data_IF_119998721306
#
_entry.id   IF_119998721306
#
_cell.length_a   1.000
_cell.length_b   1.000
_cell.length_c   1.000
_cell.angle_alpha   90.00
_cell.angle_beta   90.00
_cell.angle_gamma   90.00
#
_symmetry.space_group_name_H-M   'P 1'
#
loop_
_entity.id
_entity.type
_entity.pdbx_description
1 polymer ?
#
# COMPACT_ATOMS: atom_id res chain seq x y z
N UNK A 1 -4.32 -18.42 20.81
CA UNK A 1 -5.72 -18.81 20.48
C UNK A 1 -6.74 -17.79 20.41
N UNK A 2 -7.62 -17.52 19.46
CA UNK A 2 -7.88 -16.27 19.46
C UNK A 2 -9.39 -16.59 19.92
N UNK A 3 -10.05 -15.44 20.80
CA UNK A 3 -10.84 -15.53 21.93
C UNK A 3 -12.26 -15.66 20.75
N UNK A 4 -13.29 -16.19 20.97
CA UNK A 4 -14.68 -16.11 20.06
C UNK A 4 -15.55 -15.09 20.28
N UNK A 5 -15.04 -14.12 21.70
CA UNK A 5 -15.96 -13.35 22.04
C UNK A 5 -15.78 -11.78 20.86
N UNK A 6 -14.08 -11.85 21.76
CA UNK A 6 -13.78 -10.79 20.80
C UNK A 6 -13.35 -10.85 19.34
N UNK A 7 -13.71 -11.92 18.57
CA UNK A 7 -13.75 -11.82 17.18
C UNK A 7 -15.23 -11.45 16.93
N UNK A 8 -16.23 -12.07 17.44
CA UNK A 8 -17.79 -11.67 17.20
C UNK A 8 -17.66 -9.89 17.84
N UNK A 9 -16.89 -9.49 18.64
CA UNK A 9 -17.43 -8.08 19.00
C UNK A 9 -16.78 -7.44 17.61
N UNK A 10 -15.84 -7.91 16.78
CA UNK A 10 -14.71 -7.38 15.98
C UNK A 10 -15.77 -7.19 14.57
N UNK A 11 -16.33 -8.19 14.54
CA UNK A 11 -16.62 -8.37 13.51
C UNK A 11 -18.17 -7.66 13.45
N UNK A 12 -19.21 -7.66 14.10
CA UNK A 12 -20.08 -6.76 14.87
C UNK A 12 -19.95 -5.59 15.05
N UNK A 13 -19.04 -5.06 14.98
CA UNK A 13 -18.52 -3.47 15.41
C UNK A 13 -18.02 -3.25 13.82
N UNK A 14 -17.62 -4.35 12.64
CA UNK A 14 -17.63 -3.61 11.34
C UNK A 14 -18.18 -4.23 10.35
N UNK A 15 -19.38 -4.70 10.55
CA UNK A 15 -19.99 -5.76 9.86
C UNK A 15 -20.74 -5.23 8.67
N UNK A 16 -20.61 -3.98 8.43
CA UNK A 16 -21.18 -3.53 7.16
C UNK A 16 -20.25 -3.15 6.03
N UNK A 17 -18.78 -2.80 6.43
CA UNK A 17 -18.06 -2.66 5.94
C UNK A 17 -17.15 -4.06 5.44
N UNK A 18 -17.14 -4.75 6.39
CA UNK A 18 -16.72 -6.22 5.71
C UNK A 18 -17.21 -7.14 4.40
N UNK A 19 -18.62 -6.64 5.04
CA UNK A 19 -19.86 -7.12 4.14
C UNK A 19 -19.95 -7.02 2.46
N UNK A 20 -19.75 -5.24 2.77
CA UNK A 20 -19.76 -4.52 1.34
C UNK A 20 -18.23 -4.42 0.30
N UNK A 21 -17.40 -4.61 1.47
CA UNK A 21 -15.71 -5.30 1.00
C UNK A 21 -15.76 -6.03 0.19
N UNK A 22 -16.61 -7.24 1.09
CA UNK A 22 -16.84 -9.14 0.40
C UNK A 22 -17.18 -8.93 -0.79
N UNK A 23 -18.20 -8.77 -0.95
CA UNK A 23 -19.36 -8.33 -1.93
C UNK A 23 -18.77 -7.73 -3.38
N UNK A 24 -17.99 -6.53 -3.02
CA UNK A 24 -16.82 -5.99 -4.20
C UNK A 24 -16.07 -6.49 -4.57
N UNK A 25 -15.35 -7.54 -3.36
CA UNK A 25 -14.09 -8.38 -3.96
C UNK A 25 -14.06 -9.78 -4.70
N UNK A 26 -15.57 -10.54 -4.37
CA UNK A 26 -16.20 -11.23 -5.07
C UNK A 26 -16.50 -11.25 -6.00
N UNK A 27 -17.39 -10.19 -6.69
CA UNK A 27 -17.85 -9.71 -7.90
C UNK A 27 -16.55 -9.25 -8.49
N UNK A 28 -15.77 -8.69 -8.14
CA UNK A 28 -14.85 -7.58 -9.27
C UNK A 28 -14.67 -8.63 -10.44
N UNK A 29 -13.75 -10.11 -10.15
CA UNK A 29 -13.03 -10.95 -11.24
C UNK A 29 -14.30 -11.23 -12.08
N UNK A 30 -15.52 -12.20 -11.15
CA UNK A 30 -16.38 -12.41 -12.59
C UNK A 30 -16.74 -11.47 -13.80
N UNK A 31 -17.30 -10.19 -12.54
CA UNK A 31 -17.90 -9.04 -13.50
C UNK A 31 -16.88 -8.88 -14.98
N UNK A 32 -15.51 -8.65 -14.49
CA UNK A 32 -14.51 -8.70 -15.82
C UNK A 32 -14.31 -9.11 -16.88
N UNK A 33 -14.44 -10.96 -16.20
CA UNK A 33 -14.90 -11.81 -17.51
C UNK A 33 -15.88 -11.38 -18.48
N UNK A 34 -17.19 -11.54 -17.71
CA UNK A 34 -18.70 -10.82 -18.78
C UNK A 34 -18.31 -9.94 -18.67
N UNK A 35 -17.56 -8.82 -18.68
CA UNK A 35 -17.37 -7.29 -19.28
C UNK A 35 -16.96 -8.23 -20.54
N UNK A 36 -16.10 -8.86 -20.37
CA UNK A 36 -15.51 -8.96 -22.27
C UNK A 36 -16.23 -9.76 -23.42
N UNK A 37 -16.84 -10.52 -22.08
CA UNK A 37 -17.78 -11.15 -23.38
C UNK A 37 -18.81 -10.53 -23.76
N UNK A 38 -19.61 -9.60 -22.89
CA UNK A 38 -20.66 -8.61 -23.81
C UNK A 38 -19.86 -7.53 -24.68
N UNK A 39 -19.19 -7.24 -24.35
CA UNK A 39 -18.02 -6.76 -25.24
C UNK A 39 -18.07 -7.22 -26.36
N UNK A 40 -17.76 -8.72 -26.63
CA UNK A 40 -17.79 -9.43 -27.72
C UNK A 40 -18.95 -10.05 -28.30
N UNK A 41 -19.91 -10.29 -27.53
CA UNK A 41 -21.40 -10.02 -27.86
C UNK A 41 -21.73 -9.20 -28.77
N UNK A 42 -21.60 -7.65 -28.34
CA UNK A 42 -21.56 -6.29 -29.21
C UNK A 42 -20.94 -6.19 -30.60
N UNK A 43 -19.36 -6.16 -30.26
CA UNK A 43 -18.58 -6.80 -31.68
C UNK A 43 -19.17 -7.64 -32.92
N UNK A 44 -20.15 -8.85 -32.25
CA UNK A 44 -21.00 -9.69 -33.42
C UNK A 44 -22.40 -9.03 -34.10
N UNK A 45 -22.67 -8.16 -33.12
CA UNK A 45 -23.51 -7.46 -33.53
C UNK A 45 -23.47 -6.47 -34.66
N UNK A 46 -22.44 -6.14 -35.06
CA UNK A 46 -22.19 -4.87 -36.00
C UNK A 46 -22.52 -5.19 -37.21
N UNK A 47 -23.25 -4.55 -38.36
CA UNK A 47 -22.95 -4.65 -39.46
C UNK A 47 -21.88 -4.76 -40.21
N UNK A 48 -20.72 -4.32 -39.60
CA UNK A 48 -19.51 -4.63 -40.52
C UNK A 48 -17.96 -5.13 -39.37
N UNK A 49 -18.66 -6.59 -39.20
CA UNK A 49 -17.85 -7.24 -38.17
C UNK A 49 -15.86 -6.90 -38.76
N UNK A 50 -15.29 -6.33 -37.90
CA UNK A 50 -14.25 -6.87 -38.01
C UNK A 50 -13.64 -8.33 -37.39
N UNK A 51 -12.73 -8.38 -37.37
CA UNK A 51 -11.99 -9.87 -36.78
C UNK A 51 -12.15 -9.64 -35.03
N UNK A 52 -13.92 -10.09 -34.86
CA UNK A 52 -14.07 -9.85 -33.39
C UNK A 52 -13.47 -11.51 -32.74
N UNK A 53 -12.88 -11.15 -31.75
CA UNK A 53 -12.00 -12.67 -30.96
C UNK A 53 -12.51 -12.54 -29.57
N UNK A 54 -12.74 -13.70 -29.20
CA UNK A 54 -13.14 -13.27 -27.33
C UNK A 54 -12.09 -13.68 -26.89
N UNK A 55 -11.39 -13.03 -26.44
CA UNK A 55 -10.13 -12.51 -25.91
C UNK A 55 -10.22 -12.21 -24.45
N UNK A 56 -9.70 -12.80 -23.20
CA UNK A 56 -9.76 -12.13 -21.88
C UNK A 56 -8.26 -11.97 -21.70
N UNK A 57 -8.03 -10.64 -21.33
CA UNK A 57 -6.19 -9.73 -21.26
C UNK A 57 -6.31 -9.34 -19.90
N UNK A 58 -5.42 -9.47 -19.11
CA UNK A 58 -5.09 -8.86 -17.92
C UNK A 58 -3.96 -8.13 -17.96
N UNK A 59 -2.93 -7.99 -19.55
CA UNK A 59 -1.96 -7.26 -19.20
C UNK A 59 -1.65 -6.24 -19.47
N UNK A 60 -2.78 -4.92 -19.51
CA UNK A 60 -2.59 -3.86 -19.40
C UNK A 60 -3.37 -3.09 -18.63
N UNK A 61 -3.70 -3.78 -17.24
CA UNK A 61 -4.58 -3.98 -15.67
C UNK A 61 -6.19 -4.05 -16.37
N UNK A 62 -6.34 -3.76 -15.06
CA UNK A 62 -7.59 -3.82 -14.62
C UNK A 62 -8.67 -3.36 -14.03
N UNK A 63 -9.80 -3.34 -13.63
CA UNK A 63 -10.55 -3.46 -12.00
C UNK A 63 -10.24 -3.51 -11.24
N UNK A 64 -9.61 -4.69 -11.24
CA UNK A 64 -9.00 -5.78 -9.75
C UNK A 64 -7.27 -4.67 -9.65
N UNK A 65 -6.97 -3.97 -10.49
CA UNK A 65 -5.72 -3.42 -9.78
C UNK A 65 -5.84 -2.15 -9.20
N UNK A 66 -7.31 -1.95 -8.71
CA UNK A 66 -7.58 -1.05 -7.78
C UNK A 66 -8.03 -2.01 -6.09
N UNK A 67 -8.03 -2.94 -6.41
CA UNK A 67 -8.45 -3.88 -4.87
C UNK A 67 -7.70 -3.70 -3.83
N UNK A 68 -6.53 -3.61 -3.85
CA UNK A 68 -5.59 -3.04 -2.81
C UNK A 68 -6.13 -1.54 -2.07
N UNK A 69 -7.16 -0.86 -2.31
CA UNK A 69 -7.76 0.28 -2.06
C UNK A 69 -8.72 -0.25 -0.86
N UNK A 70 -9.34 -1.28 -0.97
CA UNK A 70 -10.46 -1.52 -0.20
C UNK A 70 -9.40 -2.45 1.07
N UNK A 71 -8.39 -2.68 0.89
CA UNK A 71 -7.05 -3.28 2.00
C UNK A 71 -6.88 -2.43 2.85
N UNK A 72 -6.56 -1.14 2.31
CA UNK A 72 -6.69 0.38 2.70
C UNK A 72 -7.07 0.68 3.98
N UNK A 73 -8.85 0.66 3.12
CA UNK A 73 -9.95 1.27 3.96
C UNK A 73 -10.49 0.23 4.85
N UNK A 74 -9.99 -1.06 4.92
CA UNK A 74 -10.11 -2.07 6.06
C UNK A 74 -9.32 -2.11 6.93
N UNK A 75 -7.84 -1.63 7.02
CA UNK A 75 -6.85 -1.55 7.68
C UNK A 75 -7.12 -0.24 8.52
N UNK A 76 -7.70 0.90 7.97
CA UNK A 76 -7.79 2.67 8.24
C UNK A 76 -8.76 2.10 9.32
N UNK A 77 -10.01 1.63 9.41
CA UNK A 77 -11.22 0.80 10.12
C UNK A 77 -11.07 -0.04 11.23
N UNK A 78 -9.84 -0.72 11.43
CA UNK A 78 -9.46 -1.18 12.35
C UNK A 78 -8.93 -0.96 13.05
N UNK A 79 -7.57 0.25 12.77
CA UNK A 79 -6.93 0.87 13.77
C UNK A 79 -6.85 2.31 14.05
N UNK A 80 -7.11 2.82 12.87
CA UNK A 80 -6.86 4.69 12.26
C UNK A 80 -8.26 4.51 13.36
N UNK A 81 -9.38 4.67 12.28
CA UNK A 81 -10.74 5.06 13.16
C UNK A 81 -11.06 4.39 13.96
N UNK A 82 -10.59 3.49 14.84
CA UNK A 82 -10.54 3.07 16.34
C UNK A 82 -10.63 4.26 17.27
N UNK A 83 -8.82 4.52 17.03
CA UNK A 83 -8.23 5.02 17.51
C UNK A 83 -8.57 6.77 17.69
N UNK A 84 -8.95 7.23 16.22
CA UNK A 84 -9.52 8.24 16.61
C UNK A 84 -10.90 8.80 17.07
N UNK A 85 -11.82 7.39 17.46
CA UNK A 85 -12.58 7.51 18.02
C UNK A 85 -12.77 7.14 19.36
N UNK A 86 -11.32 7.06 20.12
CA UNK A 86 -10.99 6.83 21.52
C UNK A 86 -11.70 4.64 21.62
N UNK A 87 -12.11 4.36 21.01
CA UNK A 87 -12.85 3.41 21.14
C UNK A 87 -12.04 1.71 21.30
N UNK A 88 -10.67 2.36 21.24
CA UNK A 88 -9.15 1.13 21.11
C UNK A 88 -9.04 1.33 22.72
N UNK A 89 -9.62 2.82 23.58
CA UNK A 89 -9.46 2.57 24.43
C UNK A 89 -10.06 1.71 25.66
N UNK A 90 -11.23 1.46 25.21
CA UNK A 90 -12.58 0.81 25.65
C UNK A 90 -12.38 -0.97 25.52
N UNK A 91 -11.54 -1.26 24.15
CA UNK A 91 -11.02 -2.20 23.98
C UNK A 91 -9.58 -2.59 24.78
N UNK A 92 -8.97 -1.83 24.93
CA UNK A 92 -7.96 -2.36 25.94
C UNK A 92 -7.78 -2.28 27.41
N UNK A 93 -9.23 -1.79 27.85
CA UNK A 93 -9.55 -1.98 29.32
C UNK A 93 -10.28 -3.79 29.32
N UNK A 94 -11.23 -4.58 28.17
CA UNK A 94 -11.37 -5.38 28.59
C UNK A 94 -10.14 -6.69 28.93
N UNK A 95 -10.97 -7.68 29.44
CA UNK A 95 -10.14 -8.90 29.99
C UNK A 95 -9.31 -9.52 28.66
N UNK A 96 -8.98 -8.94 27.57
CA UNK A 96 -8.05 -9.66 26.51
C UNK A 96 -6.18 -9.20 27.02
N UNK A 97 -5.37 -9.80 26.15
CA UNK A 97 -4.32 -9.45 25.53
C UNK A 97 -4.28 -8.70 24.21
N UNK A 98 -2.94 -7.72 24.66
CA UNK A 98 -2.62 -6.79 23.59
C UNK A 98 -2.36 -7.93 22.23
N UNK A 99 -1.66 -8.78 22.62
CA UNK A 99 -1.44 -10.10 21.44
C UNK A 99 -2.66 -10.41 20.71
N UNK A 100 -3.72 -11.16 21.89
CA UNK A 100 -5.07 -11.31 21.07
C UNK A 100 -5.68 -10.64 20.42
N UNK A 101 -6.10 -9.10 20.94
CA UNK A 101 -6.20 -7.92 19.94
C UNK A 101 -5.85 -7.54 18.39
N UNK A 102 -4.68 -7.42 18.58
CA UNK A 102 -3.62 -7.48 17.26
C UNK A 102 -4.03 -8.63 16.51
N UNK A 103 -3.98 -9.89 17.00
CA UNK A 103 -3.83 -11.34 16.06
C UNK A 103 -5.60 -11.31 15.69
N UNK A 104 -6.23 -11.18 16.52
CA UNK A 104 -7.97 -11.14 16.06
C UNK A 104 -8.40 -10.08 14.54
N UNK A 105 -7.58 -8.82 14.96
CA UNK A 105 -7.76 -7.95 14.26
C UNK A 105 -7.35 -8.13 12.52
N UNK A 106 -6.44 -8.51 12.80
CA UNK A 106 -4.88 -8.58 11.82
C UNK A 106 -5.24 -9.61 10.84
N UNK A 107 -5.79 -11.12 11.66
CA UNK A 107 -6.46 -12.40 11.16
C UNK A 107 -7.70 -11.78 10.30
N UNK A 108 -8.63 -10.94 10.79
CA UNK A 108 -10.05 -11.19 10.82
C UNK A 108 -10.35 -10.40 9.46
N UNK A 109 -9.59 -8.85 9.07
CA UNK A 109 -9.30 -8.32 8.50
C UNK A 109 -8.36 -9.11 7.52
N UNK A 110 -7.40 -9.64 7.25
CA UNK A 110 -6.73 -10.37 6.31
C UNK A 110 -7.80 -11.65 5.45
N UNK A 111 -8.59 -12.43 6.33
CA UNK A 111 -9.57 -13.34 5.82
C UNK A 111 -10.67 -12.43 5.07
N UNK A 112 -11.15 -11.28 5.50
CA UNK A 112 -11.99 -10.29 4.77
C UNK A 112 -11.57 -10.35 3.46
N UNK A 113 -10.37 -10.08 3.47
CA UNK A 113 -9.28 -9.62 1.65
C UNK A 113 -9.25 -10.72 1.00
N UNK A 114 -8.98 -12.03 1.87
CA UNK A 114 -8.01 -12.86 0.78
C UNK A 114 -9.02 -13.97 0.68
N UNK A 115 -10.46 -14.51 1.07
CA UNK A 115 -11.02 -15.56 1.21
C UNK A 115 -12.23 -14.61 -0.15
N UNK A 116 -12.70 -13.43 0.26
CA UNK A 116 -13.33 -13.12 -1.39
C UNK A 116 -13.01 -13.34 -2.69
N UNK A 117 -11.59 -12.46 -2.35
CA UNK A 117 -10.70 -12.70 -3.42
C UNK A 117 -10.34 -13.78 -4.22
N UNK A 118 -10.59 -15.26 -3.66
CA UNK A 118 -10.27 -16.40 -3.73
C UNK A 118 -11.49 -16.77 -4.44
N UNK A 119 -12.62 -16.82 -3.90
CA UNK A 119 -13.88 -16.58 -3.92
C UNK A 119 -14.02 -16.17 -5.65
N UNK A 120 -13.81 -14.87 -5.66
CA UNK A 120 -13.92 -14.25 -7.18
C UNK A 120 -13.11 -14.55 -8.37
N UNK A 121 -11.84 -15.06 -7.89
CA UNK A 121 -11.22 -15.66 -8.71
C UNK A 121 -11.62 -17.51 -8.93
N UNK A 122 -12.26 -18.15 -8.56
CA UNK A 122 -12.64 -19.11 -8.74
C UNK A 122 -14.27 -19.07 -9.25
N UNK A 123 -14.67 -18.53 -9.22
CA UNK A 123 -15.98 -17.95 -9.95
C UNK A 123 -15.47 -17.16 -11.37
N UNK A 124 -14.53 -16.60 -11.39
CA UNK A 124 -14.06 -16.31 -12.66
C UNK A 124 -13.33 -17.34 -13.85
N UNK A 125 -12.56 -18.45 -12.54
CA UNK A 125 -12.35 -20.17 -13.61
C UNK A 125 -13.01 -20.35 -14.07
N UNK A 126 -14.47 -20.80 -13.19
CA UNK A 126 -15.18 -20.82 -13.64
C UNK A 126 -16.23 -20.35 -15.01
N UNK A 127 -16.18 -19.16 -15.01
CA UNK A 127 -16.86 -18.48 -16.30
C UNK A 127 -16.43 -18.34 -17.55
N UNK A 128 -14.63 -18.70 -17.40
CA UNK A 128 -13.55 -19.10 -18.16
C UNK A 128 -13.94 -19.99 -19.07
N UNK A 129 -14.46 -21.42 -18.16
CA UNK A 129 -14.04 -22.32 -18.73
C UNK A 129 -15.71 -22.76 -19.27
N UNK A 130 -16.82 -21.82 -19.11
CA UNK A 130 -17.82 -22.09 -19.51
C UNK A 130 -17.48 -21.52 -20.99
N UNK A 131 -17.23 -19.82 -20.93
CA UNK A 131 -17.30 -19.29 -22.24
C UNK A 131 -16.63 -19.87 -22.94
N UNK A 132 -14.92 -20.62 -22.99
CA UNK A 132 -14.36 -20.91 -23.90
C UNK A 132 -13.11 -19.65 -24.68
N UNK A 133 -13.06 -18.67 -23.74
CA UNK A 133 -12.56 -17.43 -24.42
C UNK A 133 -11.07 -18.41 -25.58
N UNK A 134 -11.18 -17.78 -26.32
CA UNK A 134 -9.77 -17.95 -27.34
C UNK A 134 -8.71 -18.25 -27.04
N UNK A 135 -8.14 -16.97 -26.52
CA UNK A 135 -6.96 -16.90 -25.12
C UNK A 135 -7.23 -16.03 -23.90
N UNK A 136 -6.49 -16.76 -23.20
CA UNK A 136 -6.82 -15.87 -21.38
C UNK A 136 -5.31 -15.58 -21.56
N UNK A 137 -4.82 -14.24 -21.44
CA UNK A 137 -3.51 -13.60 -21.01
C UNK A 137 -3.33 -13.43 -19.59
N UNK A 138 -2.38 -14.06 -19.12
CA UNK A 138 -1.81 -13.34 -17.82
C UNK A 138 -3.02 -13.57 -16.38
N UNK A 139 -4.17 -14.50 -16.93
CA UNK A 139 -5.28 -14.34 -15.69
C UNK A 139 -4.95 -14.94 -14.47
N UNK A 140 -4.23 -16.09 -14.58
CA UNK A 140 -3.74 -16.43 -12.62
C UNK A 140 -2.52 -15.67 -12.34
N UNK A 141 -1.56 -15.38 -12.70
CA UNK A 141 -0.36 -14.87 -11.97
C UNK A 141 -1.31 -13.07 -11.63
N UNK A 142 -2.12 -12.45 -12.83
CA UNK A 142 -2.66 -11.25 -12.17
C UNK A 142 -3.60 -11.62 -11.20
N UNK A 143 -4.31 -12.20 -11.30
CA UNK A 143 -5.19 -12.99 -10.29
C UNK A 143 -4.69 -13.14 -8.35
N UNK A 144 -3.83 -14.23 -8.46
CA UNK A 144 -2.91 -14.54 -7.30
C UNK A 144 -2.11 -13.51 -7.02
N UNK A 145 -1.67 -12.31 -8.08
CA UNK A 145 -0.40 -11.39 -7.47
C UNK A 145 -1.54 -10.28 -6.83
N UNK A 146 -2.91 -9.88 -7.62
CA UNK A 146 -3.65 -8.90 -6.84
C UNK A 146 -4.09 -9.16 -5.21
N UNK A 147 -3.82 -10.73 -5.30
CA UNK A 147 -4.56 -11.05 -3.75
C UNK A 147 -3.14 -10.77 -2.74
N UNK A 148 -2.17 -10.98 -3.55
CA UNK A 148 -1.05 -11.26 -2.45
C UNK A 148 -0.54 -9.40 -2.22
N UNK A 149 -0.62 -8.45 -3.37
CA UNK A 149 -0.76 -7.48 -3.19
C UNK A 149 -1.45 -6.71 -2.35
N UNK A 150 -2.99 -6.85 -2.69
CA UNK A 150 -3.70 -6.84 -1.41
C UNK A 150 -3.37 -6.97 -0.16
N UNK A 151 -2.59 -8.01 0.32
CA UNK A 151 -2.82 -8.78 1.67
C UNK A 151 -1.64 -7.66 2.42
N UNK A 152 -0.84 -7.34 1.34
CA UNK A 152 0.74 -7.13 1.50
C UNK A 152 0.49 -5.41 1.64
N UNK A 153 -0.57 -4.28 0.79
CA UNK A 153 -1.36 -3.29 1.32
C UNK A 153 -1.71 -2.85 2.35
N UNK A 154 -3.00 -4.50 3.24
CA UNK A 154 -3.60 -4.68 4.16
C UNK A 154 -2.15 -4.61 5.66
N UNK A 155 -1.18 -5.79 5.40
CA UNK A 155 -0.12 -5.63 6.28
C UNK A 155 0.31 -4.50 6.41
N UNK A 156 0.67 -3.68 5.92
CA UNK A 156 1.47 -2.20 5.63
C UNK A 156 0.92 -1.04 6.42
N UNK A 157 -0.39 -1.26 5.62
CA UNK A 157 -1.66 -0.29 7.08
C UNK A 157 -1.98 -0.80 8.22
N UNK A 158 -1.86 -2.05 8.51
CA UNK A 158 -1.87 -2.36 9.61
C UNK A 158 -0.89 -2.10 10.63
N UNK A 159 0.53 -2.13 10.00
CA UNK A 159 1.92 -1.95 10.71
C UNK A 159 1.67 -0.73 11.00
N UNK A 160 1.61 0.13 10.63
CA UNK A 160 1.66 1.41 10.23
C UNK A 160 0.46 2.30 11.15
N UNK A 161 -1.08 1.43 11.09
CA UNK A 161 -1.58 1.76 12.30
C UNK A 161 -1.59 1.36 13.41
N UNK A 162 -0.30 0.65 13.97
CA UNK A 162 -0.35 0.00 15.19
C UNK A 162 0.72 1.19 15.80
N UNK A 163 1.65 1.80 14.44
CA UNK A 163 2.88 2.47 14.94
C UNK A 163 1.77 3.97 15.28
N UNK A 164 1.07 4.11 14.78
CA UNK A 164 0.69 5.69 14.88
C UNK A 164 -1.19 5.86 15.79
N UNK A 165 -1.19 6.99 16.12
CA UNK A 165 -2.50 7.52 16.77
C UNK A 165 -3.50 7.59 15.85
N UNK A 166 -3.50 8.10 14.92
CA UNK A 166 -4.67 8.59 14.49
C UNK A 166 -5.01 8.31 12.81
N UNK A 167 -5.89 8.33 12.23
CA UNK A 167 -5.90 8.43 10.71
C UNK A 167 -5.12 8.94 9.93
N UNK A 168 -4.91 10.47 9.85
CA UNK A 168 -4.00 10.56 9.23
C UNK A 168 -2.34 10.66 9.21
N UNK A 169 -1.90 10.02 10.91
CA UNK A 169 -0.92 9.94 10.75
C UNK A 169 -0.49 8.53 10.42
N UNK A 170 -1.47 7.19 10.51
CA UNK A 170 -1.82 5.77 10.11
C UNK A 170 -1.30 6.34 7.95
N UNK A 171 -1.83 7.41 7.67
CA UNK A 171 -2.31 6.94 5.93
C UNK A 171 -0.55 7.81 5.67
N UNK A 172 -0.39 8.78 6.19
CA UNK A 172 1.23 9.70 5.81
C UNK A 172 1.99 8.64 6.32
N UNK A 173 2.54 7.68 7.15
CA UNK A 173 3.03 6.94 7.52
C UNK A 173 3.27 5.71 6.57
N UNK A 174 2.22 5.03 6.23
CA UNK A 174 2.05 4.09 5.35
C UNK A 174 2.76 4.29 4.09
N UNK A 175 2.17 5.67 3.18
CA UNK A 175 3.15 6.47 2.05
C UNK A 175 4.12 6.78 2.05
N UNK A 176 4.58 7.20 3.44
CA UNK A 176 6.34 7.31 3.76
C UNK A 176 7.00 5.90 3.27
N UNK A 177 6.26 4.56 3.63
CA UNK A 177 6.84 3.49 3.76
C UNK A 177 6.90 2.84 2.65
N UNK A 178 5.99 2.75 1.94
CA UNK A 178 5.36 2.64 -0.01
C UNK A 178 7.03 3.87 -0.58
N UNK A 179 7.35 4.45 -0.44
CA UNK A 179 8.44 5.19 -1.01
C UNK A 179 9.58 5.28 -0.38
N UNK A 180 9.91 4.19 0.76
CA UNK A 180 10.70 4.46 2.00
C UNK A 180 12.63 4.29 0.80
N UNK A 181 12.46 2.69 0.19
CA UNK A 181 13.53 2.47 -0.71
C UNK A 181 13.95 3.38 -1.33
N UNK A 182 13.03 4.33 -2.04
CA UNK A 182 13.55 5.34 -3.13
C UNK A 182 13.87 6.65 -2.05
N UNK A 183 13.60 6.73 -1.07
CA UNK A 183 13.97 7.88 0.00
C UNK A 183 15.34 8.13 0.69
N UNK A 184 15.57 6.52 0.98
CA UNK A 184 16.55 5.82 1.63
C UNK A 184 18.38 5.32 0.69
N UNK A 185 17.93 5.22 -0.35
CA UNK A 185 18.76 4.98 -1.25
C UNK A 185 19.13 5.95 -2.32
N UNK A 186 17.67 6.08 -3.23
CA UNK A 186 17.51 6.73 -4.41
C UNK A 186 18.22 8.32 -4.52
N UNK A 187 17.42 8.67 -2.87
CA UNK A 187 17.33 10.53 -2.73
C UNK A 187 18.85 10.73 -2.42
N UNK A 188 19.60 9.95 -1.47
CA UNK A 188 20.95 10.16 -1.53
C UNK A 188 22.20 9.98 -2.74
N UNK A 189 21.82 9.56 -3.17
CA UNK A 189 22.37 9.07 -4.80
C UNK A 189 22.58 10.04 -5.58
N UNK A 190 21.27 10.44 -6.02
CA UNK A 190 21.16 11.31 -6.65
C UNK A 190 21.60 13.18 -6.02
N UNK A 191 21.68 12.98 -4.65
CA UNK A 191 22.84 14.31 -4.50
C UNK A 191 23.76 14.12 -4.60
N UNK A 192 24.43 13.14 -4.82
CA UNK A 192 25.44 13.29 -4.84
C UNK A 192 26.44 12.87 -6.11
N UNK A 193 25.57 12.69 -7.50
CA UNK A 193 25.49 12.67 -8.94
C UNK A 193 25.38 14.73 -9.15
N UNK A 194 24.35 15.73 -8.41
CA UNK A 194 24.46 16.51 -8.29
C UNK A 194 25.30 17.24 -7.77
N UNK A 195 26.19 16.89 -6.84
CA UNK A 195 26.99 17.88 -6.22
C UNK A 195 28.32 17.98 -6.60
N UNK A 196 28.71 16.41 -6.76
CA UNK A 196 30.16 16.14 -7.04
C UNK A 196 30.23 15.59 -8.24
N UNK A 197 29.48 15.89 -9.27
CA UNK A 197 29.56 15.39 -10.82
C UNK A 197 29.91 14.28 -10.71
N UNK A 198 29.62 13.34 -10.23
CA UNK A 198 29.89 11.94 -9.82
C UNK A 198 29.83 11.07 -11.23
N UNK A 199 29.69 11.02 -11.84
CA UNK A 199 29.01 10.36 -13.54
C UNK A 199 29.87 8.78 -13.08
N UNK A 200 28.88 8.04 -12.84
CA UNK A 200 30.47 6.80 -13.41
C UNK A 200 30.11 6.12 -14.46
N UNK A 201 30.59 7.16 -15.56
CA UNK A 201 29.71 6.95 -16.90
C UNK A 201 28.77 7.33 -17.06
N UNK A 202 28.38 7.35 -18.49
CA UNK A 202 27.19 7.57 -19.34
C UNK A 202 25.85 6.55 -19.12
N UNK A 203 26.61 5.58 -18.70
CA UNK A 203 25.65 4.02 -18.23
C UNK A 203 25.00 4.41 -16.88
N UNK A 204 25.65 5.13 -15.99
CA UNK A 204 25.02 5.23 -14.41
C UNK A 204 25.20 6.98 -14.19
N UNK A 205 23.87 7.26 -15.45
CA UNK A 205 22.97 8.29 -14.54
C UNK A 205 22.23 7.83 -13.27
N UNK A 206 22.39 8.35 -12.37
CA UNK A 206 21.66 7.35 -10.81
C UNK A 206 20.58 7.57 -11.29
N UNK A 207 19.73 8.51 -11.67
CA UNK A 207 18.48 8.72 -11.57
C UNK A 207 17.77 7.60 -13.15
N UNK A 208 19.08 7.41 -13.62
CA UNK A 208 18.34 6.39 -15.07
C UNK A 208 18.18 5.40 -14.75
N UNK A 209 19.68 4.77 -14.33
CA UNK A 209 19.99 3.26 -14.22
C UNK A 209 19.35 2.76 -13.11
N UNK A 210 19.41 3.38 -11.66
CA UNK A 210 18.59 3.26 -10.40
C UNK A 210 17.44 2.61 -10.51
N UNK A 211 16.41 3.79 -11.53
CA UNK A 211 14.78 3.45 -11.83
C UNK A 211 14.62 2.42 -13.05
N UNK A 212 15.51 2.17 -13.84
CA UNK A 212 15.49 0.97 -15.00
C UNK A 212 15.83 -0.29 -14.16
N UNK A 213 16.41 -0.29 -12.97
CA UNK A 213 16.69 -1.89 -12.28
C UNK A 213 15.39 -2.42 -11.96
N UNK A 214 14.92 -3.10 -12.50
CA UNK A 214 13.55 -4.06 -11.99
C UNK A 214 13.40 -4.56 -10.63
N UNK A 215 14.64 -4.94 -10.27
CA UNK A 215 14.70 -5.29 -8.55
C UNK A 215 14.38 -3.81 -7.94
N UNK A 216 14.84 -2.96 -7.89
CA UNK A 216 14.55 -1.76 -7.33
C UNK A 216 13.01 -1.62 -7.68
N UNK A 217 12.11 -1.31 -8.02
CA UNK A 217 10.73 -0.78 -8.71
C UNK A 217 10.35 -2.00 -7.88
N UNK A 218 10.72 -3.12 -7.55
CA UNK A 218 9.89 -4.47 -6.90
C UNK A 218 10.32 -4.40 -5.06
N UNK A 219 11.64 -4.10 -4.72
CA UNK A 219 11.43 -3.83 -3.65
C UNK A 219 10.51 -2.68 -3.04
N UNK A 220 10.02 -1.96 -3.65
CA UNK A 220 9.24 -0.31 -3.17
C UNK A 220 8.09 -0.53 -3.43
N UNK A 221 7.29 -1.06 -2.10
CA UNK A 221 5.64 -0.89 -2.11
C UNK A 221 5.35 -0.46 -3.01
N UNK A 222 5.04 0.85 -3.51
CA UNK A 222 4.39 1.34 -4.50
C UNK A 222 4.50 1.03 -6.35
N UNK A 223 5.90 0.08 -6.27
CA UNK A 223 5.73 -0.41 -7.45
C UNK A 223 4.97 -1.28 -8.09
N UNK A 224 3.85 -2.49 -7.07
CA UNK A 224 2.86 -2.89 -7.42
C UNK A 224 1.96 -2.27 -7.51
N UNK A 225 1.51 -0.74 -7.58
CA UNK A 225 0.50 -0.20 -7.80
C UNK A 225 0.34 0.08 -9.41
N UNK A 226 1.28 -0.15 -9.72
CA UNK A 226 1.96 -0.09 -11.35
C UNK A 226 1.94 -1.71 -11.77
N UNK A 227 1.44 -1.89 -13.33
CA UNK A 227 1.27 -3.09 -13.80
C UNK A 227 2.09 -3.50 -14.37
N UNK A 228 3.58 -3.14 -13.69
CA UNK A 228 4.94 -3.54 -14.91
C UNK A 228 5.32 -4.99 -14.10
N UNK A 229 4.37 -6.13 -12.91
CA UNK A 229 4.80 -7.32 -12.50
C UNK A 229 3.43 -8.48 -13.09
N UNK A 230 2.84 -8.06 -13.75
CA UNK A 230 1.91 -8.66 -14.45
C UNK A 230 2.59 -9.07 -15.63
N UNK A 231 4.51 -9.02 -16.40
CA UNK A 231 4.38 -9.84 -17.64
C UNK A 231 6.05 -10.13 -17.24
N UNK A 232 6.08 -10.27 -15.74
CA UNK A 232 7.38 -10.14 -15.36
C UNK A 232 6.86 -12.37 -14.09
N UNK A 233 8.18 -12.96 -14.08
CA UNK A 233 7.95 -14.34 -13.19
C UNK A 233 7.25 -14.11 -12.44
N UNK A 234 6.57 -15.59 -11.78
CA UNK A 234 5.83 -15.62 -11.22
C UNK A 234 6.84 -15.79 -9.48
N UNK A 235 8.19 -15.54 -9.27
CA UNK A 235 9.03 -15.01 -8.64
C UNK A 235 9.22 -13.56 -7.93
N UNK A 236 8.68 -12.93 -8.75
CA UNK A 236 8.82 -11.37 -8.40
C UNK A 236 7.66 -11.50 -7.16
N UNK A 237 6.58 -12.09 -7.13
CA UNK A 237 4.98 -12.60 -6.14
C UNK A 237 5.46 -12.71 -4.42
N UNK A 238 6.66 -13.48 -4.78
CA UNK A 238 7.55 -13.85 -3.54
C UNK A 238 7.70 -12.39 -3.02
N UNK A 239 8.42 -11.39 -3.63
CA UNK A 239 8.76 -10.18 -2.47
C UNK A 239 7.50 -9.15 -1.47
N UNK A 240 6.55 -9.50 -2.27
CA UNK A 240 5.40 -8.67 -1.58
C UNK A 240 4.92 -9.81 -0.53
N UNK A 241 5.01 -11.40 -0.55
CA UNK A 241 4.44 -11.92 0.72
C UNK A 241 5.52 -11.94 1.16
N UNK A 242 6.70 -11.63 1.03
CA UNK A 242 7.65 -11.56 2.40
C UNK A 242 7.45 -10.44 3.29
N UNK A 243 7.27 -9.04 2.42
CA UNK A 243 6.93 -7.48 2.93
C UNK A 243 6.03 -7.72 3.90
N UNK A 244 4.52 -8.70 3.00
CA UNK A 244 3.63 -8.43 4.14
C UNK A 244 3.95 -9.65 5.85
N UNK A 245 4.98 -10.38 6.08
CA UNK A 245 5.21 -11.09 6.88
C UNK A 245 6.05 -10.16 7.53
N UNK A 246 7.27 -9.42 7.28
CA UNK A 246 7.95 -8.27 7.72
C UNK A 246 7.18 -7.01 8.52
N UNK A 247 5.58 -6.34 7.50
CA UNK A 247 5.14 -5.27 7.96
C UNK A 247 3.87 -5.81 9.24
N UNK A 248 3.69 -7.44 8.97
CA UNK A 248 2.78 -8.20 10.42
C UNK A 248 4.09 -8.32 11.62
N UNK A 249 5.16 -8.88 11.24
CA UNK A 249 6.33 -8.50 12.74
C UNK A 249 6.73 -6.87 13.23
N UNK A 250 6.27 -5.81 12.33
CA UNK A 250 6.37 -4.30 12.74
C UNK A 250 5.27 -4.57 13.78
N UNK A 251 4.40 -4.69 13.29
CA UNK A 251 2.28 -4.30 13.72
C UNK A 251 2.71 -4.85 14.80
N UNK A 252 2.77 -6.62 15.08
CA UNK A 252 2.51 -7.07 16.08
C UNK A 252 3.83 -6.53 17.18
N UNK A 253 4.77 -6.31 17.00
CA UNK A 253 5.47 -5.69 18.18
C UNK A 253 5.57 -4.09 18.79
N UNK A 254 5.10 -3.90 17.37
CA UNK A 254 4.46 -2.33 17.91
C UNK A 254 3.48 -1.96 18.74
N UNK A 255 2.25 -3.23 18.46
CA UNK A 255 1.46 -3.09 19.02
C UNK A 255 1.14 -3.76 20.41
N UNK A 256 2.09 -4.25 21.18
CA UNK A 256 2.12 -5.36 21.91
C UNK A 256 3.11 -3.94 22.83
N UNK A 257 4.13 -2.73 22.66
CA UNK A 257 4.77 -2.31 22.84
C UNK A 257 4.11 -1.17 23.46
N UNK A 258 3.19 -0.54 22.86
CA UNK A 258 2.63 0.76 22.32
C UNK A 258 2.46 1.52 23.66
N UNK A 259 2.48 2.57 24.46
CA UNK A 259 1.81 3.18 25.66
C UNK A 259 0.31 3.89 25.45
N UNK A 260 -0.75 3.21 26.12
CA UNK A 260 -2.06 3.20 25.46
C UNK A 260 -2.48 5.34 26.21
N UNK A 261 -1.29 6.26 26.72
CA UNK A 261 -1.36 7.21 27.35
C UNK A 261 -1.18 8.17 26.13
N UNK A 262 -0.33 7.58 24.94
CA UNK A 262 -0.18 8.34 23.78
C UNK A 262 -1.48 8.15 22.59
N UNK A 263 -2.35 8.05 22.69
CA UNK A 263 -2.85 8.04 22.08
C UNK A 263 -3.99 9.23 21.39
N UNK A 264 -3.71 9.70 20.23
CA UNK A 264 -4.33 10.66 19.57
C UNK A 264 -2.99 11.65 19.08
N UNK A 265 -1.64 10.79 19.13
CA UNK A 265 -0.18 12.10 18.87
C UNK A 265 -0.18 11.03 17.39
N UNK A 266 1.17 11.68 16.03
CA UNK A 266 1.45 11.01 15.45
C UNK A 266 2.13 9.86 15.61
N UNK A 267 3.19 9.60 16.31
CA UNK A 267 3.59 8.49 16.68
C UNK A 267 3.26 8.03 18.21
N UNK A 268 2.85 6.80 18.52
CA UNK A 268 2.52 6.35 19.60
C UNK A 268 3.94 6.15 20.60
N UNK A 269 5.48 5.66 19.67
CA UNK A 269 6.25 6.15 20.67
C UNK A 269 7.32 7.38 20.23
N UNK A 270 7.47 7.56 21.83
CA UNK A 270 8.22 8.82 21.94
C UNK A 270 9.72 9.00 21.53
N UNK A 271 10.22 7.88 21.79
CA UNK A 271 11.35 7.39 20.76
C UNK A 271 11.69 7.37 19.25
N UNK A 272 10.25 7.23 18.17
CA UNK A 272 10.43 7.59 16.89
C UNK A 272 10.40 8.54 16.72
N UNK A 273 9.73 9.92 17.13
CA UNK A 273 9.48 11.12 16.64
C UNK A 273 10.65 11.82 16.44
N UNK A 274 11.85 11.33 17.22
CA UNK A 274 13.14 12.52 17.00
C UNK A 274 13.90 11.71 15.82
N UNK A 275 13.59 10.55 15.69
CA UNK A 275 14.62 9.90 14.24
C UNK A 275 13.52 10.25 12.90
N UNK A 276 12.54 10.54 13.07
CA UNK A 276 11.87 10.65 11.91
C UNK A 276 11.74 11.90 11.61
N UNK A 277 11.49 12.51 12.71
CA UNK A 277 12.09 14.56 12.38
C UNK A 277 12.86 14.63 11.32
N UNK A 278 14.18 14.34 11.68
CA UNK A 278 15.49 14.33 11.36
C UNK A 278 15.40 13.43 9.73
N UNK A 279 15.00 12.42 9.54
CA UNK A 279 14.95 11.93 8.37
C UNK A 279 13.82 12.67 7.46
N UNK A 280 12.70 13.21 7.78
CA UNK A 280 11.82 14.38 6.99
C UNK A 280 12.34 15.37 6.64
N UNK A 281 13.53 16.02 7.68
CA UNK A 281 13.91 17.18 7.47
C UNK A 281 14.92 17.08 6.27
N UNK A 282 15.97 15.60 6.52
CA UNK A 282 17.08 15.10 5.48
C UNK A 282 16.51 15.13 4.15
N UNK A 283 15.20 14.45 4.03
CA UNK A 283 14.75 14.16 2.65
C UNK A 283 13.57 15.09 2.14
N UNK A 284 13.58 16.14 2.82
CA UNK A 284 12.76 17.57 2.03
C UNK A 284 13.84 18.27 1.59
N UNK A 285 14.88 18.07 2.76
CA UNK A 285 16.27 19.36 1.98
C UNK A 285 16.40 18.63 0.78
N UNK A 286 17.06 16.99 0.69
CA UNK A 286 17.29 16.38 -0.59
C UNK A 286 17.05 16.43 -1.48
N UNK A 287 15.48 16.23 -1.44
CA UNK A 287 14.37 16.19 -2.63
C UNK A 287 13.97 17.33 -3.21
N UNK A 288 13.97 18.49 -2.44
CA UNK A 288 13.82 19.67 -3.27
C UNK A 288 15.28 20.09 -3.89
N UNK A 289 16.52 20.15 -3.39
CA UNK A 289 17.57 20.12 -3.90
C UNK A 289 17.50 19.52 -5.37
N UNK A 290 17.19 18.17 -5.04
CA UNK A 290 18.08 17.69 -6.69
C UNK A 290 16.54 17.97 -7.52
N UNK A 291 15.38 18.48 -7.19
CA UNK A 291 14.25 19.11 -8.04
C UNK A 291 14.63 20.48 -8.40
N UNK A 292 15.16 21.18 -8.01
CA UNK A 292 15.53 22.56 -8.19
C UNK A 292 16.27 22.44 -9.42
N UNK A 293 17.56 21.66 -8.96
CA UNK A 293 18.28 21.07 -9.68
C UNK A 293 17.57 20.82 -11.69
N UNK A 294 17.16 19.93 -11.31
CA UNK A 294 16.19 19.24 -12.19
C UNK A 294 15.56 20.11 -13.31
N UNK A 295 15.01 21.35 -12.45
CA UNK A 295 14.15 22.36 -12.93
C UNK A 295 15.01 23.48 -13.85
N UNK A 296 16.25 23.55 -13.31
CA UNK A 296 17.05 24.67 -13.90
C UNK A 296 18.32 24.40 -14.35
N UNK A 297 18.40 23.24 -14.44
CA UNK A 297 20.10 22.57 -15.18
C UNK A 297 21.21 23.40 -13.98
N UNK A 298 20.75 23.87 -13.11
CA UNK A 298 22.46 25.21 -11.88
C UNK A 298 22.47 24.71 -10.90
N UNK A 299 23.27 24.92 -9.72
CA UNK A 299 23.58 24.86 -9.11
C UNK A 299 23.15 26.00 -7.95
N UNK A 300 22.56 26.85 -8.38
CA UNK A 300 21.85 28.22 -8.11
C UNK A 300 20.25 27.28 -7.90
N UNK A 301 19.84 26.75 -8.54
CA UNK A 301 18.55 26.16 -8.60
C UNK A 301 18.29 25.00 -7.44
N UNK A 302 19.37 24.32 -7.18
CA UNK A 302 19.45 23.16 -6.27
C UNK A 302 20.34 24.13 -4.76
N UNK A 303 20.50 24.87 -4.64
CA UNK A 303 20.91 25.76 -3.43
C UNK A 303 19.38 26.61 -2.89
N UNK A 304 19.04 26.94 -3.75
CA UNK A 304 17.20 27.61 -4.18
C UNK A 304 16.26 26.48 -3.29
N UNK A 305 16.47 25.53 -4.14
CA UNK A 305 15.85 24.23 -3.47
C UNK A 305 16.24 23.37 -2.22
N UNK A 306 17.58 23.42 -1.64
CA UNK A 306 17.75 22.94 -0.49
C UNK A 306 17.18 23.90 1.00
N UNK A 307 17.45 25.28 0.24
CA UNK A 307 16.82 26.31 1.19
C UNK A 307 15.11 26.36 1.48
N UNK A 308 14.57 26.00 0.57
CA UNK A 308 13.29 25.60 0.22
C UNK A 308 12.36 24.28 0.69
N UNK A 309 13.12 23.39 1.02
CA UNK A 309 13.11 21.83 1.29
C UNK A 309 13.22 21.83 2.85
N UNK A 310 14.58 22.93 3.47
CA UNK A 310 14.67 23.21 4.48
C UNK A 310 13.30 24.04 5.58
N UNK A 311 12.93 24.45 4.97
CA UNK A 311 11.62 25.17 5.04
C UNK A 311 10.59 24.19 5.71
N UNK A 312 10.06 23.89 4.43
CA UNK A 312 8.94 23.18 3.86
C UNK A 312 9.31 21.51 5.41
N UNK A 313 10.32 21.31 5.36
CA UNK A 313 10.50 19.95 5.87
C UNK A 313 10.75 20.18 7.19
N UNK A 314 11.22 21.66 8.16
CA UNK A 314 10.77 22.01 9.38
C UNK A 314 9.38 22.21 9.72
N UNK A 315 8.51 22.61 8.73
CA UNK A 315 6.75 23.18 8.78
C UNK A 315 6.34 21.94 9.05
N UNK A 316 6.26 21.02 8.20
CA UNK A 316 5.55 19.10 8.14
C UNK A 316 6.12 18.95 9.58
N UNK A 317 7.57 18.73 9.23
CA UNK A 317 7.99 18.09 10.91
C UNK A 317 7.44 18.59 12.28
N UNK A 318 7.24 20.07 11.99
CA UNK A 318 6.72 20.89 13.39
C UNK A 318 5.08 21.33 13.62
N UNK A 319 4.69 20.85 12.78
CA UNK A 319 2.89 20.78 12.33
C UNK A 319 2.47 19.35 12.64
N UNK A 320 2.99 18.32 11.75
CA UNK A 320 2.47 17.02 11.96
C UNK A 320 3.58 16.19 13.30
N UNK A 321 4.38 16.18 13.34
CA UNK A 321 5.13 15.52 14.52
C UNK A 321 4.85 16.29 16.13
N UNK A 322 4.92 17.79 16.30
CA UNK A 322 5.00 18.63 17.38
C UNK A 322 3.67 18.44 17.92
N UNK A 323 2.60 19.65 17.15
CA UNK A 323 1.41 19.91 17.29
C UNK A 323 0.45 18.89 17.75
N UNK A 324 0.20 19.00 18.92
CA UNK A 324 -0.81 17.68 19.81
C UNK A 324 -2.22 18.27 18.66
N UNK A 325 -2.71 17.13 18.16
CA UNK A 325 -3.97 17.46 17.80
C UNK A 325 -4.87 17.27 18.69
N UNK A 326 -5.68 18.94 19.66
CA UNK A 326 -6.36 18.44 20.08
C UNK A 326 -8.10 17.65 19.63
N UNK A 327 -8.02 16.65 20.56
CA UNK A 327 -9.64 15.72 20.01
C UNK A 327 -10.51 16.98 20.87
N UNK A 328 -11.40 17.36 19.62
CA UNK A 328 -12.57 17.77 19.79
C UNK A 328 -13.62 16.66 20.58
#
# INVERSE_FOLDING_TARGET
MIPRGLLYTEWKKNQWLFLLSSIFLIAANPFMVYNNYVTYQGCLNDPAPQDCEFVVSYTNGSLLSFNWVVSVIIAVFLLGLERTKGTMDALLSMPYSRSQIFQTKFWLGGAVIVVPQAIGYGAASLLISLLKPSHTYDFDHFSIGMIVISFMAYALLMASGALTGHIFAQLLTAFTVTILPFLLIGLPAANLEVVFDFSIGNEFSFISSYIESRLFIFVTPIGYVFNDWIRERHLILLIPAVMSVVFYLIGYVSFLKHPNERNGRFFLWRKLERPVQLLVIAFAVMGFGVFGYGVTDTMFGYLAGIIIGAVIGFFISYFTVYRKTKHM
#
